data_IF_378193393113
#
_entry.id   IF_378193393113
#
_cell.length_a   1.000
_cell.length_b   1.000
_cell.length_c   1.000
_cell.angle_alpha   90.00
_cell.angle_beta   90.00
_cell.angle_gamma   90.00
#
_symmetry.space_group_name_H-M   'P 1'
#
loop_
_entity.id
_entity.type
_entity.pdbx_description
1 polymer ?
#
# COMPACT_ATOMS: atom_id res chain seq x y z
N UNK A 1 -4.22 15.34 2.49
CA UNK A 1 -3.65 15.14 1.67
C UNK A 1 -4.65 13.14 1.72
N UNK A 2 -4.56 12.49 0.67
CA UNK A 2 -5.64 11.49 0.83
C UNK A 2 -4.32 10.52 0.15
N UNK A 3 -4.11 9.60 0.52
CA UNK A 3 -3.03 8.38 0.76
C UNK A 3 -3.48 6.81 0.31
N UNK A 4 -2.77 6.32 -0.79
CA UNK A 4 -3.62 5.05 -1.00
C UNK A 4 -2.46 4.45 -0.88
N UNK A 5 -2.58 3.10 -0.12
CA UNK A 5 -1.44 2.56 0.10
C UNK A 5 -1.71 0.95 -0.62
N UNK A 6 -0.61 0.46 -1.56
CA UNK A 6 -0.78 -0.81 -2.01
C UNK A 6 0.03 -2.52 -1.80
N UNK A 7 -0.49 -3.55 -1.25
CA UNK A 7 0.63 -4.60 -1.36
C UNK A 7 0.29 -5.49 -2.25
N UNK A 8 1.11 -5.37 -2.87
CA UNK A 8 0.89 -6.18 -4.56
C UNK A 8 1.31 -8.13 -4.42
N UNK A 9 0.06 -8.22 -5.00
CA UNK A 9 -0.16 -9.80 -5.01
C UNK A 9 -1.31 -10.31 -6.42
N UNK A 10 -1.10 -11.31 -6.97
CA UNK A 10 -1.61 -11.75 -8.22
C UNK A 10 -3.30 -12.59 -7.74
N UNK A 11 -3.46 -13.17 -6.86
CA UNK A 11 -4.03 -13.47 -6.35
C UNK A 11 -5.19 -12.41 -5.03
N UNK A 12 -4.23 -11.88 -4.87
CA UNK A 12 -4.86 -10.82 -3.60
C UNK A 12 -3.94 -9.72 -3.61
N UNK A 13 -4.49 -8.57 -3.78
CA UNK A 13 -4.28 -7.22 -3.99
C UNK A 13 -4.63 -6.56 -2.42
N UNK A 14 -4.02 -6.41 -1.36
CA UNK A 14 -4.33 -5.45 -0.56
C UNK A 14 -4.31 -3.97 -0.72
N UNK A 15 -5.56 -3.29 -0.25
CA UNK A 15 -5.53 -1.92 -0.45
C UNK A 15 -6.26 -1.41 1.11
N UNK A 16 -5.56 0.16 1.25
CA UNK A 16 -5.93 1.08 2.59
C UNK A 16 -5.84 2.54 2.03
N UNK A 17 -7.03 2.90 2.66
CA UNK A 17 -6.81 4.45 2.07
C UNK A 17 -7.02 5.19 3.49
N UNK A 18 -6.20 6.19 3.48
CA UNK A 18 -5.75 6.83 4.91
C UNK A 18 -5.93 8.55 4.35
N UNK A 19 -6.22 9.57 5.26
CA UNK A 19 -6.34 10.64 4.91
C UNK A 19 -5.39 11.16 6.04
N UNK A 20 -4.04 11.84 5.52
CA UNK A 20 -3.52 12.52 6.77
C UNK A 20 -3.28 14.52 6.65
N UNK A 21 -3.80 14.46 8.07
CA UNK A 21 -4.09 15.69 7.77
C UNK A 21 -3.13 16.68 9.02
N UNK A 22 -2.45 17.86 9.60
CA UNK A 22 -1.94 18.31 10.39
C UNK A 22 -1.63 16.75 11.65
N UNK A 23 -0.44 16.19 11.42
CA UNK A 23 0.32 14.78 11.83
C UNK A 23 -1.03 14.21 12.18
N UNK A 24 -2.50 13.87 11.91
CA UNK A 24 -3.29 13.40 12.28
C UNK A 24 -4.05 12.57 11.09
N UNK A 25 -4.29 10.98 11.12
CA UNK A 25 -4.55 10.24 10.48
C UNK A 25 -6.16 10.02 10.80
N UNK A 26 -6.92 9.69 9.34
CA UNK A 26 -8.03 8.90 9.75
C UNK A 26 -7.94 8.09 8.57
N UNK A 27 -8.36 6.82 8.84
CA UNK A 27 -9.32 6.05 8.00
C UNK A 27 -10.73 5.92 7.55
N UNK A 28 -9.94 6.25 6.29
CA UNK A 28 -11.32 5.85 5.18
C UNK A 28 -11.73 4.18 4.28
N UNK A 29 -10.99 3.99 4.13
CA UNK A 29 -11.34 2.20 3.84
C UNK A 29 -9.82 1.71 3.57
N UNK A 30 -10.18 0.22 3.63
CA UNK A 30 -9.07 -0.54 3.34
C UNK A 30 -9.61 -2.19 3.15
N UNK A 31 -9.19 -3.03 2.14
CA UNK A 31 -10.05 -4.09 1.83
C UNK A 31 -9.08 -5.09 0.67
N UNK A 32 -9.33 -5.89 -0.03
CA UNK A 32 -8.27 -6.65 -0.85
C UNK A 32 -9.40 -6.87 -2.52
N UNK A 33 -8.38 -6.52 -3.67
CA UNK A 33 -8.50 -7.08 -4.83
C UNK A 33 -8.63 -8.73 -4.85
N UNK A 34 -9.57 -9.25 -5.12
CA UNK A 34 -9.16 -10.76 -5.28
C UNK A 34 -9.80 -11.21 -6.26
N UNK A 35 -9.15 -11.95 -7.10
CA UNK A 35 -9.06 -12.55 -8.57
C UNK A 35 -9.39 -14.30 -7.73
N UNK A 36 -10.21 -14.78 -8.96
CA UNK A 36 -10.36 -16.59 -8.32
C UNK A 36 -9.53 -17.11 -9.35
N UNK A 37 -9.64 -18.18 -8.44
CA UNK A 37 -8.70 -19.35 -8.51
C UNK A 37 -8.89 -19.98 -10.21
N UNK A 38 -8.19 -20.49 -10.79
CA UNK A 38 -8.14 -21.22 -12.00
C UNK A 38 -8.08 -20.18 -13.13
N UNK A 39 -8.74 -19.19 -13.17
CA UNK A 39 -8.97 -18.03 -14.39
C UNK A 39 -7.05 -17.70 -14.61
N UNK A 40 -6.88 -17.89 -16.19
CA UNK A 40 -5.87 -17.67 -17.08
C UNK A 40 -4.95 -16.21 -16.34
N UNK A 41 -3.64 -15.90 -16.59
CA UNK A 41 -3.29 -15.09 -15.50
C UNK A 41 -3.39 -13.57 -16.25
N UNK A 42 -3.79 -13.33 -17.68
CA UNK A 42 -4.08 -12.23 -18.12
C UNK A 42 -5.28 -11.89 -18.00
N UNK A 43 -6.46 -12.38 -17.85
CA UNK A 43 -7.61 -12.50 -17.06
C UNK A 43 -7.64 -11.73 -15.63
N UNK A 44 -6.96 -12.37 -14.95
CA UNK A 44 -6.29 -11.85 -13.48
C UNK A 44 -5.81 -10.57 -13.40
N UNK A 45 -5.07 -10.08 -14.13
CA UNK A 45 -3.75 -9.28 -14.32
C UNK A 45 -4.80 -7.79 -14.73
N UNK A 46 -6.10 -8.41 -15.79
CA UNK A 46 -6.75 -7.28 -16.39
C UNK A 46 -8.01 -6.91 -14.59
N UNK A 47 -8.50 -7.52 -14.45
CA UNK A 47 -9.35 -7.82 -13.03
C UNK A 47 -8.19 -6.81 -12.45
N UNK A 48 -7.80 -6.99 -11.64
CA UNK A 48 -6.56 -6.08 -10.53
C UNK A 48 -6.48 -5.22 -11.54
N UNK A 49 -6.21 -4.52 -12.99
CA UNK A 49 -5.80 -3.36 -13.24
C UNK A 49 -7.56 -2.21 -13.36
N UNK A 50 -8.64 -3.05 -13.35
CA UNK A 50 -10.03 -2.66 -13.76
C UNK A 50 -10.52 -1.86 -12.31
N UNK A 51 -10.20 -3.29 -11.63
CA UNK A 51 -9.90 -2.57 -9.75
C UNK A 51 -9.27 -1.51 -9.50
N UNK A 52 -8.23 -1.44 -9.41
CA UNK A 52 -6.84 -0.45 -10.16
C UNK A 52 -7.39 0.75 -10.09
N UNK A 53 -8.16 1.01 -11.32
CA UNK A 53 -8.51 2.25 -12.31
C UNK A 53 -9.93 2.76 -11.24
N UNK A 54 -10.86 1.88 -10.82
CA UNK A 54 -11.84 2.13 -10.06
C UNK A 54 -11.92 2.46 -8.42
N UNK A 55 -10.73 2.30 -7.81
CA UNK A 55 -10.00 2.72 -6.72
C UNK A 55 -9.24 4.07 -6.77
N UNK A 56 -8.39 4.65 -7.67
CA UNK A 56 -7.77 5.34 -7.96
C UNK A 56 -8.95 6.71 -8.18
N UNK A 57 -10.23 6.38 -9.01
CA UNK A 57 -11.49 6.96 -9.79
C UNK A 57 -12.11 7.42 -8.43
N UNK A 58 -12.46 6.81 -7.31
CA UNK A 58 -13.17 6.31 -6.14
C UNK A 58 -12.53 7.45 -5.21
N UNK A 59 -11.76 7.27 -4.91
CA UNK A 59 -10.92 7.82 -4.05
C UNK A 59 -10.17 9.12 -4.33
N UNK A 60 -9.23 9.12 -5.69
CA UNK A 60 -8.69 10.63 -5.89
C UNK A 60 -7.84 10.34 -5.32
N UNK A 61 -6.56 9.52 -5.07
CA UNK A 61 -5.80 9.80 -3.76
C UNK A 61 -4.75 10.98 -4.56
N UNK A 62 -4.13 12.04 -3.69
CA UNK A 62 -2.70 12.63 -3.87
C UNK A 62 -2.01 11.91 -3.81
N UNK A 63 -1.69 10.81 -3.58
CA UNK A 63 -0.49 9.57 -3.06
C UNK A 63 -0.64 8.56 -3.19
N UNK A 64 -0.13 7.25 -3.52
CA UNK A 64 -0.19 6.03 -3.93
C UNK A 64 1.30 5.67 -3.60
N UNK A 65 0.94 4.64 -2.48
CA UNK A 65 2.21 3.92 -2.15
C UNK A 65 2.33 2.69 -2.22
N UNK A 66 3.16 1.90 -2.72
CA UNK A 66 3.22 0.34 -3.39
C UNK A 66 4.52 -0.42 -2.52
N UNK A 67 4.65 -1.32 -1.87
CA UNK A 67 5.52 -2.40 -1.66
C UNK A 67 6.33 -2.31 -2.42
N UNK A 68 7.34 -2.44 -2.50
CA UNK A 68 9.06 -2.93 -3.42
C UNK A 68 9.04 -4.46 -3.21
N UNK A 69 8.82 -5.04 -4.81
CA UNK A 69 9.37 -6.51 -4.62
C UNK A 69 11.11 -6.80 -4.16
N UNK A 70 10.61 -8.05 -3.27
CA UNK A 70 12.35 -8.62 -2.81
C UNK A 70 11.48 -10.32 -3.20
N UNK A 71 12.41 -10.62 -4.20
CA UNK A 71 12.42 -11.60 -4.22
C UNK A 71 13.84 -12.91 -3.63
N UNK A 72 13.11 -13.08 -2.23
CA UNK A 72 13.75 -14.16 -0.95
C UNK A 72 13.62 -15.95 -1.62
N UNK A 73 12.56 -16.27 -1.76
CA UNK A 73 12.68 -17.86 -1.63
C UNK A 73 11.90 -18.56 -3.37
N UNK A 74 10.84 -18.10 -3.66
CA UNK A 74 9.77 -18.77 -5.07
C UNK A 74 9.55 -17.81 -6.11
N UNK A 75 10.18 -18.09 -7.25
CA UNK A 75 10.88 -17.14 -8.62
C UNK A 75 9.33 -17.41 -9.10
N UNK A 76 8.79 -18.10 -9.06
CA UNK A 76 7.55 -18.64 -9.58
C UNK A 76 6.62 -17.44 -9.13
N UNK A 77 6.47 -17.30 -8.30
CA UNK A 77 5.49 -16.50 -7.42
C UNK A 77 5.49 -15.43 -7.54
N UNK A 78 7.05 -14.86 -7.36
CA UNK A 78 7.89 -13.56 -7.50
C UNK A 78 7.13 -13.12 -8.91
N UNK A 79 7.59 -13.62 -10.03
CA UNK A 79 7.22 -13.22 -11.06
C UNK A 79 5.73 -13.04 -11.06
N UNK A 80 4.96 -14.03 -10.69
CA UNK A 80 3.44 -13.45 -10.87
C UNK A 80 2.90 -12.12 -10.53
N UNK A 81 3.36 -11.92 -9.23
CA UNK A 81 3.57 -10.35 -8.32
C UNK A 81 3.99 -9.77 -9.13
N UNK A 82 5.75 -9.73 -9.98
CA UNK A 82 5.71 -8.65 -10.35
C UNK A 82 4.63 -8.13 -11.69
N UNK A 83 4.25 -9.45 -12.30
CA UNK A 83 3.34 -8.70 -13.49
C UNK A 83 2.08 -7.80 -12.89
N UNK A 84 1.35 -8.57 -11.62
CA UNK A 84 0.53 -8.10 -11.27
C UNK A 84 0.64 -6.62 -10.82
N UNK A 85 1.90 -6.26 -9.96
CA UNK A 85 2.55 -5.05 -9.82
C UNK A 85 2.90 -4.08 -10.93
N UNK A 86 3.29 -4.79 -12.15
CA UNK A 86 3.39 -4.34 -13.56
C UNK A 86 2.19 -3.38 -14.02
N UNK A 87 0.72 -4.49 -13.53
CA UNK A 87 -0.48 -3.69 -14.14
C UNK A 87 -1.17 -2.41 -13.10
N UNK A 88 -0.49 -2.78 -11.88
CA UNK A 88 -0.94 -1.77 -10.62
C UNK A 88 -0.26 -0.21 -10.98
N UNK A 89 1.43 -0.19 -11.64
CA UNK A 89 2.06 0.78 -11.80
C UNK A 89 1.31 1.30 -12.93
N UNK A 90 1.00 0.75 -14.11
CA UNK A 90 0.11 1.18 -15.25
C UNK A 90 -0.60 1.90 -14.87
N UNK A 91 -1.80 1.28 -14.07
CA UNK A 91 -3.42 2.53 -13.73
C UNK A 91 -2.41 3.32 -13.11
N UNK A 92 -1.95 3.64 -11.89
CA UNK A 92 -1.61 5.06 -11.70
C UNK A 92 -0.79 5.64 -12.39
N UNK A 93 0.21 5.30 -13.62
CA UNK A 93 0.95 6.15 -14.40
C UNK A 93 -0.57 6.73 -15.35
N UNK A 94 -1.36 6.11 -15.87
CA UNK A 94 -2.56 6.47 -16.83
C UNK A 94 -3.19 7.45 -15.83
N UNK A 95 -3.37 7.53 -14.51
CA UNK A 95 -3.94 8.85 -13.80
C UNK A 95 -3.24 9.52 -13.46
N UNK A 96 -1.93 9.96 -14.15
CA UNK A 96 -0.77 10.50 -13.73
C UNK A 96 -0.26 10.86 -12.36
N UNK A 97 -0.20 9.77 -11.72
CA UNK A 97 0.21 9.80 -10.53
C UNK A 97 1.92 8.26 -10.46
N UNK A 98 2.44 9.31 -9.91
CA UNK A 98 3.71 8.45 -9.98
C UNK A 98 3.87 7.62 -8.17
N UNK A 99 3.67 6.25 -8.39
CA UNK A 99 3.78 5.79 -7.16
C UNK A 99 5.08 5.88 -6.29
N UNK A 100 4.98 6.52 -4.87
CA UNK A 100 6.09 5.65 -4.12
C UNK A 100 6.75 4.77 -3.73
N UNK A 101 7.37 4.06 -3.61
CA UNK A 101 8.00 2.94 -3.44
C UNK A 101 8.93 2.57 -2.19
N UNK A 102 8.14 1.48 -0.47
CA UNK A 102 8.85 1.32 0.11
C UNK A 102 8.89 -0.49 0.41
N UNK A 103 10.38 -0.48 0.97
CA UNK A 103 10.93 -1.71 1.16
C UNK A 103 9.95 -2.03 2.52
N UNK A 104 9.73 -3.57 2.76
CA UNK A 104 9.23 -4.04 4.20
C UNK A 104 9.69 -3.32 5.42
N UNK A 105 11.24 -3.00 5.23
CA UNK A 105 12.31 -2.89 6.04
C UNK A 105 12.01 -1.49 6.56
N UNK A 106 11.67 -0.21 5.52
CA UNK A 106 11.11 0.84 5.72
C UNK A 106 9.62 1.25 6.35
N UNK A 107 8.78 0.47 6.01
CA UNK A 107 7.48 0.17 6.43
C UNK A 107 7.70 0.04 7.57
N UNK A 108 7.97 -1.45 8.54
CA UNK A 108 8.20 -1.78 9.72
C UNK A 108 9.15 -0.05 10.77
N UNK A 109 10.14 0.21 9.58
CA UNK A 109 11.16 1.18 10.51
C UNK A 109 9.44 2.34 11.20
N UNK A 110 9.29 2.67 10.12
CA UNK A 110 7.89 4.33 9.83
C UNK A 110 7.13 3.87 10.91
N UNK A 111 6.27 2.59 10.85
CA UNK A 111 4.38 2.07 12.18
C UNK A 111 5.47 1.68 13.33
N UNK A 112 6.60 1.08 13.56
CA UNK A 112 6.70 0.70 14.40
C UNK A 112 8.27 1.33 15.40
N UNK A 113 9.30 2.04 14.62
CA UNK A 113 10.14 2.43 15.05
C UNK A 113 11.43 1.65 14.95
N UNK A 114 11.55 0.43 14.37
CA UNK A 114 13.00 -0.81 14.02
C UNK A 114 12.52 -1.31 12.83
N UNK A 115 13.29 -2.16 11.71
CA UNK A 115 12.76 -2.74 10.83
C UNK A 115 12.81 -4.12 11.08
N UNK A 116 13.35 -4.66 11.88
CA UNK A 116 12.81 -5.75 12.14
C UNK A 116 11.78 -6.03 12.94
N UNK A 117 10.54 -5.12 12.83
CA UNK A 117 9.35 -5.70 13.72
C UNK A 117 9.02 -7.02 13.00
N UNK A 118 8.23 -7.55 13.82
CA UNK A 118 7.37 -8.77 13.67
C UNK A 118 5.99 -7.92 12.83
N UNK A 119 5.33 -9.11 12.21
CA UNK A 119 4.22 -8.64 11.27
C UNK A 119 2.71 -8.18 12.35
N UNK A 120 2.76 -9.19 13.27
CA UNK A 120 1.53 -8.64 14.14
C UNK A 120 2.36 -7.32 14.70
N UNK A 121 3.02 -6.75 15.05
CA UNK A 121 3.84 -5.68 15.82
C UNK A 121 3.54 -4.13 15.05
N UNK A 122 3.21 -4.66 13.53
CA UNK A 122 3.13 -3.60 12.99
C UNK A 122 1.38 -3.38 12.46
N UNK A 123 1.40 -4.32 12.54
CA UNK A 123 -0.71 -4.89 12.04
C UNK A 123 -1.67 -4.28 13.85
N UNK A 124 -0.66 -4.29 14.92
CA UNK A 124 -0.97 -3.70 15.85
C UNK A 124 -1.06 -2.49 16.02
N UNK A 125 0.38 -1.58 15.68
CA UNK A 125 0.45 -0.43 15.77
C UNK A 125 -0.18 0.63 14.14
N UNK A 126 -0.68 -0.30 13.30
CA UNK A 126 -1.04 0.36 12.67
C UNK A 126 -2.80 0.71 12.55
N UNK A 127 -3.45 -0.82 13.80
CA UNK A 127 -4.57 -0.59 14.10
C UNK A 127 -4.42 1.03 15.36
N UNK A 128 -3.94 0.76 15.51
CA UNK A 128 -4.09 2.11 17.13
C UNK A 128 -3.55 3.04 16.38
N UNK A 129 -2.77 3.25 15.30
CA UNK A 129 -2.62 4.84 15.05
C UNK A 129 -3.68 5.39 13.63
N UNK A 130 -4.65 4.41 13.73
CA UNK A 130 -5.73 4.60 13.03
C UNK A 130 -6.42 4.30 13.68
N UNK A 131 -7.17 4.49 14.72
CA UNK A 131 -7.58 4.38 16.11
C UNK A 131 -8.89 2.88 15.57
N UNK A 132 -8.75 2.01 14.74
CA UNK A 132 -9.44 1.01 13.99
C UNK A 132 -9.73 0.03 15.88
N UNK A 133 -11.34 -0.37 15.97
CA UNK A 133 -11.63 -0.93 16.62
C UNK A 133 -11.12 -2.26 16.74
N UNK A 134 -10.74 -3.29 15.75
CA UNK A 134 -10.06 -4.40 15.21
C UNK A 134 -9.00 -4.31 14.94
N UNK A 135 -8.54 -5.33 14.78
CA UNK A 135 -7.66 -5.67 13.51
C UNK A 135 -7.77 -5.87 12.29
N UNK A 136 -7.27 -5.10 11.15
CA UNK A 136 -7.68 -4.63 10.17
C UNK A 136 -7.28 -6.46 9.53
N UNK A 137 -8.12 -6.57 8.48
CA UNK A 137 -8.74 -7.86 7.71
C UNK A 137 -8.85 -7.43 6.05
N UNK A 138 -8.54 -8.29 5.15
CA UNK A 138 -7.44 -9.23 5.19
C UNK A 138 -6.36 -8.67 5.83
N UNK A 139 -5.16 -9.78 5.99
CA UNK A 139 -3.66 -8.80 6.58
C UNK A 139 -3.10 -8.34 5.25
N UNK A 140 -3.28 -8.27 3.61
CA UNK A 140 -3.33 -7.72 2.97
C UNK A 140 -3.29 -6.22 2.91
N UNK A 141 -4.56 -6.19 3.44
CA UNK A 141 -5.31 -4.88 3.69
C UNK A 141 -4.37 -3.87 4.56
N UNK A 142 -3.99 -4.44 5.53
CA UNK A 142 -3.40 -4.48 7.28
C UNK A 142 -1.64 -3.71 6.47
N UNK A 143 -0.97 -4.35 5.81
CA UNK A 143 0.18 -4.10 5.06
C UNK A 143 -0.45 -2.76 3.79
N UNK A 144 -1.20 -2.75 3.83
CA UNK A 144 -1.03 -2.12 2.37
C UNK A 144 -1.90 0.05 3.37
N UNK A 145 -2.46 -0.68 4.61
CA UNK A 145 -2.35 0.42 5.17
C UNK A 145 -1.29 1.05 5.96
N UNK A 146 -0.65 0.21 6.55
CA UNK A 146 1.31 0.42 6.65
C UNK A 146 1.91 1.48 5.98
N UNK A 147 1.91 0.94 4.82
CA UNK A 147 2.33 1.33 3.74
C UNK A 147 2.18 2.80 3.56
N UNK A 148 0.76 3.34 3.36
CA UNK A 148 -0.30 4.32 3.42
C UNK A 148 0.35 5.25 4.48
N UNK A 149 0.33 5.01 5.96
CA UNK A 149 1.10 5.51 7.26
C UNK A 149 2.76 6.11 6.48
N UNK A 150 3.44 4.76 6.52
CA UNK A 150 5.05 4.95 6.36
C UNK A 150 5.16 6.40 4.82
N UNK A 151 4.11 6.44 3.81
CA UNK A 151 4.14 7.50 3.19
C UNK A 151 3.69 8.99 3.54
N UNK A 152 2.69 8.99 4.50
CA UNK A 152 2.67 9.98 5.25
C UNK A 152 3.56 10.63 6.13
N UNK A 153 4.32 9.60 6.82
CA UNK A 153 5.64 9.98 7.57
C UNK A 153 6.91 10.49 6.66
N UNK A 154 6.93 9.93 5.78
CA UNK A 154 7.92 10.71 4.65
C UNK A 154 7.58 11.89 3.98
N UNK A 155 5.98 11.94 3.77
CA UNK A 155 5.75 13.26 3.02
C UNK A 155 6.06 14.51 4.15
N UNK A 156 5.66 14.26 5.43
CA UNK A 156 5.91 14.94 6.52
C UNK A 156 7.24 15.29 6.89
N UNK A 157 7.92 14.64 6.72
CA UNK A 157 9.70 14.61 6.57
C UNK A 157 10.15 15.89 5.94
N UNK A 158 10.16 15.71 4.78
CA UNK A 158 9.93 16.07 3.64
C UNK A 158 9.70 17.65 3.33
N UNK A 159 8.70 17.80 3.83
CA UNK A 159 7.89 19.26 4.15
C UNK A 159 8.49 19.81 5.06
N UNK A 160 8.82 19.23 6.48
CA UNK A 160 9.51 19.92 7.43
C UNK A 160 11.19 20.19 7.21
N UNK A 161 11.53 19.24 6.40
CA UNK A 161 13.16 19.94 6.01
C UNK A 161 12.69 21.12 4.98
N UNK A 162 11.88 21.15 3.97
CA UNK A 162 11.73 22.30 3.19
C UNK A 162 11.57 23.27 3.92
N UNK A 163 10.52 23.46 4.88
CA UNK A 163 10.33 24.73 5.66
C UNK A 163 11.62 25.11 6.87
N UNK A 164 12.47 23.91 7.00
CA UNK A 164 13.71 24.56 8.24
C UNK A 164 14.95 24.96 7.15
N UNK A 165 14.58 25.07 5.40
CA UNK A 165 15.91 24.84 4.91
C UNK A 165 16.57 23.86 4.65
N UNK A 166 16.91 22.69 4.96
CA UNK A 166 17.10 21.60 5.14
C UNK A 166 17.69 20.90 4.24
#
# INVERSE_FOLDING_TARGET
>A
MIILGIDPGYATVGYGVVQYERAQFTHIRHGAITTPAGIPLHLRLKEIYDDMLTLLDTFHPDAVAVEELFFNTNITTGIQVGHARGVILLACAQRGIAPAEYTPSEVKQSVVGYGRAEKRQVMEMTRVMLKLPRMPRPDDAADALALAICHAHAAGSQLTRQKLGL
#
